data_IF_320950787979
#
_entry.id   IF_320950787979
#
_cell.length_a   1.000
_cell.length_b   1.000
_cell.length_c   1.000
_cell.angle_alpha   90.00
_cell.angle_beta   90.00
_cell.angle_gamma   90.00
#
_symmetry.space_group_name_H-M   'P 1'
#
loop_
_entity.id
_entity.type
_entity.pdbx_description
1 polymer ?
#
# COMPACT_ATOMS: atom_id res chain seq x y z
N UNK A 1 10.85 -3.07 3.90
CA UNK A 1 9.72 -2.71 4.11
C UNK A 1 10.17 -1.34 4.06
N UNK A 2 10.14 -0.71 3.03
CA UNK A 2 10.57 0.62 2.98
C UNK A 2 9.83 1.33 1.74
N UNK A 3 9.78 3.00 1.86
CA UNK A 3 9.44 3.75 0.67
C UNK A 3 10.73 4.51 -0.23
N UNK A 4 10.56 4.40 -1.47
CA UNK A 4 11.61 4.93 -2.46
C UNK A 4 11.02 5.74 -3.15
N UNK A 5 11.77 6.77 -3.36
CA UNK A 5 11.48 8.20 -4.29
C UNK A 5 12.07 7.87 -5.83
N UNK A 6 13.20 7.15 -6.06
CA UNK A 6 13.91 7.32 -7.06
C UNK A 6 13.67 5.56 -7.42
N UNK A 7 13.79 5.79 -9.06
CA UNK A 7 13.82 3.92 -9.66
C UNK A 7 15.45 3.69 -9.28
N UNK A 8 16.28 4.05 -8.96
CA UNK A 8 17.61 3.23 -8.81
C UNK A 8 17.60 2.71 -7.37
N UNK A 9 16.71 3.19 -6.10
CA UNK A 9 16.51 2.56 -4.98
C UNK A 9 15.73 0.83 -5.68
N UNK A 10 14.65 1.43 -6.70
CA UNK A 10 13.87 0.11 -6.54
C UNK A 10 14.67 -0.82 -7.01
N UNK A 11 15.22 -0.49 -8.34
CA UNK A 11 16.12 -1.73 -8.97
C UNK A 11 17.37 -2.08 -7.91
N UNK A 12 17.80 -1.87 -7.15
CA UNK A 12 18.85 -2.13 -6.03
C UNK A 12 17.95 -2.94 -5.01
N UNK A 13 17.37 -2.88 -4.70
CA UNK A 13 16.37 -3.44 -4.27
C UNK A 13 15.50 -4.60 -4.22
N UNK A 14 14.93 -4.48 -5.86
CA UNK A 14 14.90 -5.80 -6.17
C UNK A 14 15.23 -6.67 -6.80
N UNK A 15 16.88 -6.41 -7.33
CA UNK A 15 17.68 -7.33 -7.82
C UNK A 15 18.16 -7.98 -6.40
N UNK A 16 18.32 -7.36 -5.51
CA UNK A 16 18.60 -8.04 -3.89
C UNK A 16 17.45 -9.45 -3.65
N UNK A 17 16.17 -8.49 -3.95
CA UNK A 17 15.32 -9.91 -3.64
C UNK A 17 15.24 -10.98 -4.59
N UNK A 18 15.68 -10.87 -6.10
CA UNK A 18 15.52 -11.58 -6.99
C UNK A 18 16.50 -12.66 -6.60
N UNK A 19 18.06 -12.32 -6.10
CA UNK A 19 19.01 -13.17 -5.95
C UNK A 19 19.33 -13.61 -4.37
N UNK A 20 18.35 -13.61 -3.78
CA UNK A 20 18.24 -14.19 -2.25
C UNK A 20 16.84 -14.97 -2.07
N UNK A 21 16.19 -15.02 -3.18
CA UNK A 21 14.81 -16.32 -3.01
C UNK A 21 13.82 -15.44 -2.00
N UNK A 22 13.46 -14.72 -2.04
CA UNK A 22 13.10 -14.10 -1.17
C UNK A 22 11.46 -14.57 -1.35
N UNK A 23 10.13 -14.94 -0.18
CA UNK A 23 9.23 -15.41 -0.74
C UNK A 23 7.74 -14.78 -0.80
N UNK A 24 7.94 -13.14 -0.49
CA UNK A 24 7.38 -12.50 -0.95
C UNK A 24 8.02 -10.87 -0.20
N UNK A 25 7.50 -9.76 -1.01
CA UNK A 25 7.63 -8.49 -0.44
C UNK A 25 6.60 -8.05 0.00
N UNK A 26 7.16 -6.66 1.25
CA UNK A 26 5.54 -6.03 1.80
C UNK A 26 6.23 -3.79 1.71
N UNK A 27 4.90 -3.84 0.80
CA UNK A 27 5.05 -2.46 0.92
C UNK A 27 4.42 -1.70 0.46
N UNK A 28 3.52 -0.65 1.65
CA UNK A 28 4.86 -0.12 2.06
C UNK A 28 4.62 -0.01 3.64
N UNK A 29 5.79 0.07 4.83
CA UNK A 29 5.80 0.88 6.05
C UNK A 29 5.11 2.09 6.20
N UNK A 30 4.61 2.80 7.17
CA UNK A 30 4.28 3.94 7.57
C UNK A 30 5.41 4.67 6.65
N UNK A 31 5.04 5.71 5.81
CA UNK A 31 5.64 7.30 5.49
C UNK A 31 6.75 8.01 7.21
N UNK A 32 7.72 7.73 6.82
CA UNK A 32 8.38 7.69 8.64
C UNK A 32 8.41 9.47 7.99
N UNK A 33 8.55 10.77 9.31
CA UNK A 33 9.12 11.99 9.32
C UNK A 33 7.97 12.58 8.87
N UNK A 34 6.82 12.35 9.48
CA UNK A 34 5.51 13.11 9.72
C UNK A 34 5.56 13.50 10.85
N UNK A 35 4.78 14.82 10.98
CA UNK A 35 4.81 15.68 12.47
C UNK A 35 3.20 15.86 12.43
N UNK A 36 2.17 15.71 13.22
CA UNK A 36 1.02 16.86 13.67
C UNK A 36 1.21 17.71 14.40
N UNK A 37 1.04 18.62 14.04
CA UNK A 37 0.73 20.07 14.87
C UNK A 37 -0.84 20.22 15.69
N UNK A 38 -0.32 20.38 17.20
CA UNK A 38 -1.46 20.78 18.04
C UNK A 38 -1.49 22.37 17.68
N UNK A 39 -2.18 22.90 17.47
CA UNK A 39 -2.19 24.43 17.23
C UNK A 39 -3.10 24.75 18.32
N UNK A 40 -3.69 24.45 18.90
CA UNK A 40 -4.09 24.76 20.58
C UNK A 40 -2.92 25.40 21.54
N UNK A 41 -2.06 24.26 21.66
CA UNK A 41 -0.87 24.16 22.31
C UNK A 41 0.53 24.67 21.64
N UNK A 42 0.55 24.39 20.16
CA UNK A 42 1.74 24.84 19.67
C UNK A 42 2.91 24.34 19.43
N UNK A 43 2.34 22.79 19.74
CA UNK A 43 3.02 21.61 19.95
C UNK A 43 3.21 20.06 19.28
N UNK A 44 3.88 19.22 19.36
CA UNK A 44 3.59 18.29 18.57
C UNK A 44 2.48 17.36 18.81
N UNK A 45 1.75 16.87 18.01
CA UNK A 45 0.54 15.60 18.67
C UNK A 45 0.93 14.79 19.32
N UNK A 46 1.74 13.96 19.03
CA UNK A 46 3.23 13.02 19.97
C UNK A 46 3.94 13.60 20.64
N UNK A 47 4.33 12.87 21.68
CA UNK A 47 5.45 13.41 22.78
C UNK A 47 6.88 12.45 22.04
N UNK A 48 6.64 10.90 21.85
CA UNK A 48 8.35 10.71 21.36
C UNK A 48 8.57 10.79 20.21
N UNK A 49 9.79 10.52 19.98
CA UNK A 49 10.47 11.17 19.34
C UNK A 49 10.58 12.40 18.43
N UNK A 50 10.55 13.32 19.67
CA UNK A 50 10.39 14.97 19.38
C UNK A 50 9.47 15.63 18.26
N UNK A 51 8.12 14.56 18.50
CA UNK A 51 6.94 14.40 17.92
C UNK A 51 6.92 13.80 16.78
N UNK A 52 7.79 13.20 16.31
CA UNK A 52 8.03 12.61 14.75
C UNK A 52 7.15 11.10 14.41
N UNK A 53 6.34 10.91 13.74
CA UNK A 53 6.12 9.69 13.72
C UNK A 53 6.06 9.33 12.44
N UNK A 54 5.42 8.02 12.50
CA UNK A 54 5.09 7.15 10.83
C UNK A 54 3.60 7.65 10.06
N UNK A 55 3.19 7.94 9.22
CA UNK A 55 2.17 8.42 8.59
C UNK A 55 1.57 7.14 7.90
N UNK A 56 0.46 7.09 8.66
CA UNK A 56 -0.38 5.70 7.42
C UNK A 56 -2.07 6.59 6.99
N UNK A 57 -2.52 5.48 7.05
CA UNK A 57 -4.14 6.20 6.56
C UNK A 57 -4.11 6.69 5.27
N UNK A 58 -5.53 6.66 5.16
CA UNK A 58 -5.87 7.62 3.44
C UNK A 58 -4.86 8.06 3.37
N UNK A 59 -4.12 8.91 3.31
CA UNK A 59 -3.23 10.06 2.98
C UNK A 59 -1.97 9.55 2.36
N UNK A 60 -1.51 8.12 2.36
CA UNK A 60 -1.07 7.40 1.83
C UNK A 60 -1.09 6.26 0.73
N UNK A 61 -2.40 6.63 0.50
CA UNK A 61 -2.94 5.39 -0.47
C UNK A 61 -2.28 5.30 -1.76
N UNK A 62 -2.53 6.22 -2.59
CA UNK A 62 -1.82 6.12 -4.34
C UNK A 62 -0.51 6.28 -3.68
N UNK A 63 0.31 6.29 -2.92
CA UNK A 63 2.27 6.51 -2.82
C UNK A 63 1.96 5.01 -2.78
N UNK A 64 1.59 4.52 -1.70
CA UNK A 64 1.77 3.39 -1.52
C UNK A 64 1.30 2.08 -2.62
N UNK A 65 0.13 2.42 -2.97
CA UNK A 65 -0.38 1.88 -5.09
C UNK A 65 1.04 1.93 -5.54
N UNK A 66 1.83 3.07 -5.55
CA UNK A 66 2.86 3.48 -6.42
C UNK A 66 4.18 2.52 -6.19
N UNK A 67 4.36 2.21 -5.06
CA UNK A 67 5.02 1.42 -5.13
C UNK A 67 4.96 -0.05 -4.95
N UNK A 68 4.31 -0.24 -4.73
CA UNK A 68 3.47 -2.29 -5.12
C UNK A 68 4.02 -2.14 -7.06
N UNK A 69 3.29 -0.59 -7.50
CA UNK A 69 3.27 -1.06 -8.81
C UNK A 69 4.99 -0.79 -9.98
N UNK A 70 5.83 -0.25 -8.34
CA UNK A 70 7.29 -0.02 -9.06
C UNK A 70 7.75 -1.34 -8.81
N UNK A 71 7.63 -2.05 -7.51
CA UNK A 71 8.18 -3.47 -7.46
C UNK A 71 7.68 -4.61 -7.96
N UNK A 72 6.13 -4.84 -8.36
CA UNK A 72 6.08 -4.96 -9.59
C UNK A 72 6.20 -5.34 -11.43
N UNK A 73 6.56 -4.41 -11.46
CA UNK A 73 7.59 -3.98 -12.69
C UNK A 73 8.69 -4.45 -12.95
N UNK A 74 9.05 -4.18 -11.73
CA UNK A 74 10.84 -5.16 -11.39
C UNK A 74 10.84 -6.26 -11.16
N UNK A 75 10.10 -6.87 -10.46
CA UNK A 75 10.02 -8.37 -9.94
C UNK A 75 9.53 -9.32 -11.02
N UNK A 76 8.82 -8.44 -11.78
CA UNK A 76 8.07 -9.28 -12.99
C UNK A 76 6.86 -10.36 -12.74
N UNK A 77 6.54 -10.36 -11.55
CA UNK A 77 5.47 -11.37 -10.72
C UNK A 77 6.06 -12.33 -10.33
N UNK A 78 7.54 -12.42 -10.39
CA UNK A 78 8.09 -13.64 -9.79
C UNK A 78 8.47 -13.67 -8.38
N UNK A 79 8.35 -12.39 -7.36
CA UNK A 79 8.23 -12.46 -6.01
C UNK A 79 7.28 -12.21 -6.30
N UNK A 80 5.66 -12.61 -5.21
CA UNK A 80 4.64 -11.79 -4.40
C UNK A 80 4.67 -10.64 -3.70
N UNK A 81 4.13 -9.68 -3.96
CA UNK A 81 4.10 -8.23 -3.42
C UNK A 81 2.44 -8.34 -2.29
N UNK A 82 3.01 -7.66 -1.19
CA UNK A 82 1.61 -7.70 -0.01
C UNK A 82 1.55 -6.10 -0.04
N UNK A 83 0.56 -5.62 -1.03
CA UNK A 83 0.26 -4.20 -0.41
C UNK A 83 -0.35 -3.56 0.68
N UNK A 84 0.33 -2.85 1.24
CA UNK A 84 0.14 -2.23 2.41
C UNK A 84 0.30 -0.43 2.43
N UNK A 85 -0.94 -0.12 2.67
CA UNK A 85 -1.18 1.79 3.12
C UNK A 85 -2.60 2.58 2.32
N UNK A 86 -2.75 3.06 3.90
CA UNK A 86 -4.41 3.64 2.93
C UNK A 86 -5.57 2.93 2.88
N UNK A 87 -5.67 1.65 2.70
CA UNK A 87 -6.85 0.82 2.55
C UNK A 87 -8.23 1.02 3.33
N UNK A 88 -9.18 1.23 2.76
CA UNK A 88 -10.71 2.12 3.67
C UNK A 88 -11.55 1.13 3.21
N UNK A 89 -11.39 1.00 2.04
CA UNK A 89 -12.91 0.63 0.99
C UNK A 89 -12.06 -0.83 -0.11
N UNK A 90 -13.56 -1.56 -0.30
CA UNK A 90 -13.41 -2.05 -1.53
C UNK A 90 -12.40 -2.26 -2.72
N UNK A 91 -12.69 -1.17 -2.93
CA UNK A 91 -12.39 -0.15 -4.43
C UNK A 91 -10.95 0.01 -4.37
N UNK A 92 -10.09 0.26 -2.89
CA UNK A 92 -8.56 0.55 -2.50
C UNK A 92 -8.07 -0.51 -2.62
N UNK A 93 -8.64 -1.77 -2.46
CA UNK A 93 -8.13 -3.41 -2.40
C UNK A 93 -8.16 -3.55 -4.04
N UNK A 94 -9.04 -3.63 -4.54
CA UNK A 94 -9.24 -4.02 -6.12
C UNK A 94 -7.83 -2.85 -6.68
N UNK A 95 -7.73 -1.96 -6.52
CA UNK A 95 -6.75 -1.14 -7.24
C UNK A 95 -5.29 -1.92 -6.58
N UNK A 96 -5.63 -1.97 -5.71
CA UNK A 96 -3.64 -2.40 -5.29
C UNK A 96 -3.34 -4.15 -5.75
N UNK A 97 -4.57 -4.99 -6.15
CA UNK A 97 -4.62 -5.76 -7.48
C UNK A 97 -4.18 -5.60 -8.84
N UNK A 98 -4.55 -4.60 -8.68
CA UNK A 98 -4.26 -4.05 -9.91
C UNK A 98 -2.66 -2.86 -10.59
N UNK A 99 -2.28 -3.12 -9.08
CA UNK A 99 -0.95 -2.52 -9.41
C UNK A 99 0.07 -3.60 -9.16
N UNK A 100 -0.53 -4.79 -9.05
CA UNK A 100 0.18 -6.35 -8.82
C UNK A 100 0.67 -6.84 -7.46
N UNK A 101 -0.44 -6.62 -6.48
CA UNK A 101 -0.55 -6.51 -5.62
C UNK A 101 -1.22 -8.74 -5.55
N UNK A 102 -0.45 -9.23 -4.72
CA UNK A 102 -1.21 -10.64 -4.57
C UNK A 102 -2.11 -11.04 -3.12
N UNK A 103 -1.68 -10.26 -2.04
CA UNK A 103 -2.24 -9.44 -0.79
C UNK A 103 -2.37 -8.56 -0.37
N UNK A 104 -3.23 -7.97 0.34
CA UNK A 104 -3.24 -6.90 0.86
C UNK A 104 -3.61 -6.53 2.46
N UNK A 105 -3.10 -5.92 3.29
CA UNK A 105 -3.10 -5.55 4.47
C UNK A 105 -3.63 -3.85 5.15
N UNK A 106 -4.64 -4.32 5.97
CA UNK A 106 -5.37 -3.14 6.76
C UNK A 106 -4.54 -2.87 8.00
N UNK A 107 -4.00 -1.32 8.00
CA UNK A 107 -3.42 -0.89 9.30
C UNK A 107 -4.22 0.02 10.19
N UNK A 108 -4.31 1.07 9.56
CA UNK A 108 -5.01 2.58 9.60
C UNK A 108 -6.27 1.97 10.44
N UNK A 109 -7.35 1.83 9.32
CA UNK A 109 -8.65 1.48 9.56
C UNK A 109 -8.98 0.90 10.51
N UNK A 110 -7.64 -0.19 10.58
CA UNK A 110 -8.57 -1.53 11.14
C UNK A 110 -8.31 -0.91 12.87
N UNK A 111 -7.27 -0.39 12.97
CA UNK A 111 -6.95 0.47 14.31
C UNK A 111 -8.18 1.41 14.95
N UNK A 112 -8.54 2.07 13.94
CA UNK A 112 -9.49 2.95 14.33
C UNK A 112 -10.88 2.32 14.51
N UNK A 113 -11.62 0.64 13.20
CA UNK A 113 -12.85 0.61 13.45
C UNK A 113 -12.75 -1.08 14.29
N UNK A 114 -11.73 -1.54 14.22
CA UNK A 114 -11.14 -3.51 15.00
C UNK A 114 -11.97 -4.00 13.80
N UNK A 115 -12.11 -5.37 14.35
CA UNK A 115 -11.97 -6.68 13.32
C UNK A 115 -12.99 -6.39 12.30
N UNK A 116 -13.89 -5.14 12.57
CA UNK A 116 -15.08 -5.54 11.58
C UNK A 116 -14.97 -4.70 10.43
N UNK A 117 -13.80 -4.03 10.29
CA UNK A 117 -13.34 -3.52 8.74
C UNK A 117 -13.24 -4.14 7.82
N UNK A 118 -12.73 -5.71 8.29
CA UNK A 118 -12.42 -6.63 7.07
C UNK A 118 -13.94 -7.22 6.54
N UNK A 119 -14.91 -7.04 7.16
CA UNK A 119 -16.56 -7.89 6.58
C UNK A 119 -17.02 -6.79 5.66
N UNK A 120 -16.69 -5.08 6.48
CA UNK A 120 -16.93 -3.56 5.94
C UNK A 120 -16.28 -4.13 4.07
N UNK A 121 -15.30 -4.27 4.05
CA UNK A 121 -13.84 -4.02 2.85
C UNK A 121 -14.73 -5.24 2.26
N UNK A 122 -14.70 -6.36 2.94
CA UNK A 122 -14.91 -7.49 1.74
C UNK A 122 -16.47 -7.64 1.00
N UNK A 123 -16.96 -6.93 1.33
CA UNK A 123 -18.90 -6.84 0.98
C UNK A 123 -18.47 -5.30 0.26
N UNK A 124 -18.06 -4.43 0.25
CA UNK A 124 -17.79 -3.16 -0.63
C UNK A 124 -16.86 -3.86 -2.03
N UNK A 125 -15.54 -4.80 -1.69
CA UNK A 125 -14.90 -5.17 -2.87
C UNK A 125 -15.79 -6.35 -3.66
N UNK A 126 -16.84 -6.73 -2.76
CA UNK A 126 -18.08 -7.72 -3.66
C UNK A 126 -18.88 -7.34 -5.15
N UNK A 127 -19.34 -5.81 -4.01
CA UNK A 127 -19.83 -5.03 -4.75
C UNK A 127 -19.15 -4.71 -6.09
N UNK A 128 -18.15 -4.14 -5.72
CA UNK A 128 -17.56 -3.18 -6.77
C UNK A 128 -17.06 -4.61 -7.89
N UNK A 129 -16.91 -5.00 -7.43
CA UNK A 129 -16.33 -6.60 -8.65
C UNK A 129 -17.80 -6.96 -9.07
N UNK A 130 -18.51 -6.87 -8.74
CA UNK A 130 -20.09 -6.70 -9.31
C UNK A 130 -20.59 -6.40 -10.44
N UNK A 131 -20.70 -5.10 -10.11
CA UNK A 131 -20.64 -3.64 -11.00
C UNK A 131 -19.43 -3.34 -12.20
N UNK A 132 -18.29 -4.48 -12.21
CA UNK A 132 -17.60 -4.09 -13.29
C UNK A 132 -17.48 -5.34 -13.77
N UNK A 133 -18.65 -6.67 -13.37
CA UNK A 133 -18.53 -7.49 -14.19
C UNK A 133 -17.36 -8.63 -14.07
N UNK A 134 -16.51 -8.55 -13.00
CA UNK A 134 -14.83 -9.31 -12.50
C UNK A 134 -15.57 -10.17 -11.73
N UNK A 135 -14.97 -11.58 -12.08
CA UNK A 135 -15.31 -12.60 -11.06
C UNK A 135 -14.46 -13.07 -10.03
N UNK A 136 -13.09 -12.50 -10.57
CA UNK A 136 -12.01 -12.34 -9.83
C UNK A 136 -11.06 -11.64 -9.78
N UNK A 137 -10.23 -11.04 -8.67
CA UNK A 137 -9.34 -10.46 -8.48
C UNK A 137 -7.80 -10.81 -9.38
N UNK A 138 -7.68 -10.27 -10.72
CA UNK A 138 -6.32 -10.39 -11.47
C UNK A 138 -5.71 -8.96 -11.32
N UNK A 139 -4.08 -9.54 -11.09
CA UNK A 139 -3.07 -8.98 -11.42
C UNK A 139 -3.06 -7.90 -12.86
N UNK A 140 -3.60 -6.89 -12.81
CA UNK A 140 -3.33 -6.53 -14.54
C UNK A 140 -3.26 -5.16 -14.55
N UNK A 141 -2.00 -4.94 -14.61
CA UNK A 141 -0.82 -3.58 -14.97
C UNK A 141 -1.77 -3.54 -16.11
N UNK A 142 -1.96 -1.49 -16.46
CA UNK A 142 -2.00 -1.02 -17.22
C UNK A 142 -0.96 -0.48 -17.52
N UNK A 143 -0.53 -1.30 -18.79
CA UNK A 143 0.68 -0.35 -19.48
C UNK A 143 -0.17 1.09 -19.91
N UNK A 144 0.68 2.32 -19.21
CA UNK A 144 0.16 3.72 -19.93
C UNK A 144 0.39 3.05 -21.37
N UNK A 145 -0.82 3.69 -22.28
CA UNK A 145 -0.38 3.69 -24.12
C UNK A 145 0.17 4.69 -23.99
N UNK A 146 1.76 4.76 -23.85
CA UNK A 146 2.64 6.08 -23.97
C UNK A 146 2.32 6.85 -25.12
N UNK A 147 1.91 8.32 -25.24
CA UNK A 147 1.37 8.99 -26.05
C UNK A 147 2.71 9.61 -26.55
#
# INVERSE_FOLDING_TARGET
MTFYTDNCHFHYVDDIVLNYGVDFVTAINSLPYSVVVNTDSDESFIHPNSGVGGLGGPAILNLAQGQVYKHYQNLQGEVPIIGVGGVTRGVDVYNYFLCGASAVQIGSAFSVQGISIFDKIKADLEDYMRVKSVDSLKKNYWQTKDS
#
